data_IF_611920786520
#
_entry.id   IF_611920786520
#
_cell.length_a   1.000
_cell.length_b   1.000
_cell.length_c   1.000
_cell.angle_alpha   90.00
_cell.angle_beta   90.00
_cell.angle_gamma   90.00
#
_symmetry.space_group_name_H-M   'P 1'
#
loop_
_entity.id
_entity.type
_entity.pdbx_description
1 polymer ?
#
# COMPACT_ATOMS: atom_id res chain seq x y z
N UNK A 1 -12.05 4.12 4.15
CA UNK A 1 -11.21 3.61 2.90
C UNK A 1 -11.18 1.91 3.16
N UNK A 2 -11.10 1.77 2.36
CA UNK A 2 -11.22 -0.56 2.38
C UNK A 2 -9.51 -0.75 2.57
N UNK A 3 -9.50 -1.92 3.73
CA UNK A 3 -8.43 -2.32 4.54
C UNK A 3 -7.87 -3.14 3.36
N UNK A 4 -6.65 -2.21 2.18
CA UNK A 4 -6.21 -2.90 1.44
C UNK A 4 -4.70 -3.24 2.19
N UNK A 5 -3.27 -4.06 1.06
CA UNK A 5 -2.44 -4.32 1.24
C UNK A 5 -1.27 -3.36 2.02
N UNK A 6 -1.23 -2.12 0.99
CA UNK A 6 -1.06 -0.70 0.98
C UNK A 6 -1.13 -0.24 2.40
N UNK A 7 -2.53 0.09 2.78
CA UNK A 7 -2.92 0.02 3.95
C UNK A 7 -2.33 -0.48 5.11
N UNK A 8 -2.65 -1.93 5.44
CA UNK A 8 -1.79 -2.82 6.24
C UNK A 8 -0.11 -2.04 6.64
N UNK A 9 0.60 -2.73 5.33
CA UNK A 9 1.73 -2.01 5.60
C UNK A 9 2.04 -0.69 6.10
N UNK A 10 1.39 0.17 6.02
CA UNK A 10 1.39 1.80 6.61
C UNK A 10 0.96 1.69 8.02
N UNK A 11 0.12 0.86 8.35
CA UNK A 11 -0.14 0.71 10.02
C UNK A 11 0.59 -0.33 10.24
N UNK A 12 1.54 -1.67 9.80
CA UNK A 12 2.38 -2.20 10.27
C UNK A 12 3.73 -1.10 10.52
N UNK A 13 3.90 -0.33 9.72
CA UNK A 13 5.25 0.90 10.29
C UNK A 13 4.74 1.80 11.07
N UNK A 14 3.56 1.84 11.65
CA UNK A 14 3.08 2.77 12.48
C UNK A 14 3.59 2.39 13.91
N UNK A 15 2.80 0.84 13.94
CA UNK A 15 2.93 -0.03 14.71
C UNK A 15 4.27 -0.23 15.34
N UNK A 16 4.90 -0.37 14.58
CA UNK A 16 6.69 -0.74 14.74
C UNK A 16 7.70 0.58 15.30
N UNK A 17 6.94 1.51 14.67
CA UNK A 17 7.51 2.90 15.41
C UNK A 17 7.41 3.10 17.01
N UNK A 18 5.72 2.88 17.43
CA UNK A 18 5.23 3.27 18.29
C UNK A 18 5.69 1.81 19.48
N UNK A 19 5.67 0.87 19.11
CA UNK A 19 6.54 -0.30 19.65
C UNK A 19 7.90 0.11 20.12
N UNK A 20 8.81 0.73 18.96
CA UNK A 20 10.25 0.87 19.46
C UNK A 20 10.00 2.28 20.33
N UNK A 21 9.15 2.99 20.29
CA UNK A 21 8.84 4.37 21.22
C UNK A 21 8.56 3.72 22.79
N UNK A 22 8.03 2.75 23.06
CA UNK A 22 7.62 2.29 24.10
C UNK A 22 8.60 1.93 24.48
N UNK A 23 9.57 0.94 23.74
CA UNK A 23 10.27 0.36 24.40
C UNK A 23 12.26 1.50 24.91
N UNK A 24 11.93 2.40 24.24
CA UNK A 24 12.70 3.70 24.41
C UNK A 24 12.20 4.39 25.62
N UNK A 25 10.92 3.77 26.36
CA UNK A 25 10.53 4.98 27.62
C UNK A 25 9.75 6.64 26.84
N UNK A 26 9.35 6.02 25.55
CA UNK A 26 9.03 7.05 25.15
C UNK A 26 7.46 7.07 24.97
N UNK A 27 6.16 8.06 25.08
CA UNK A 27 5.34 7.86 24.40
C UNK A 27 4.80 7.79 22.97
N UNK A 28 4.23 6.87 22.43
CA UNK A 28 3.45 6.32 21.14
C UNK A 28 2.30 7.34 20.59
N UNK A 29 3.22 7.92 19.43
CA UNK A 29 2.56 8.94 18.68
C UNK A 29 2.51 8.82 17.53
N UNK A 30 3.39 8.25 16.89
CA UNK A 30 3.27 7.86 15.37
C UNK A 30 1.62 7.44 14.78
N UNK A 31 1.59 8.27 14.07
CA UNK A 31 -0.06 7.56 13.21
C UNK A 31 0.38 7.29 11.82
N UNK A 32 -0.36 6.23 11.74
CA UNK A 32 -0.18 5.93 9.84
C UNK A 32 -0.65 6.93 9.01
N UNK A 33 -0.50 7.17 7.50
CA UNK A 33 -1.35 7.86 7.05
C UNK A 33 -2.29 7.38 6.10
N UNK A 34 -3.94 7.65 5.86
CA UNK A 34 -4.39 6.91 5.07
C UNK A 34 -4.80 7.05 4.03
N UNK A 35 -4.07 6.29 3.07
CA UNK A 35 -4.14 6.78 1.45
C UNK A 35 -4.17 4.70 0.92
N UNK A 36 -4.36 4.59 -0.15
CA UNK A 36 -4.66 3.60 -0.97
C UNK A 36 -3.95 3.67 -1.88
N UNK A 37 -3.16 2.79 -2.73
CA UNK A 37 -2.44 2.83 -4.04
C UNK A 37 -2.83 1.09 -4.09
N UNK A 38 -3.68 1.12 -5.12
CA UNK A 38 -3.93 -0.19 -5.97
C UNK A 38 -4.03 -0.25 -7.50
N UNK A 39 -3.73 -1.38 -7.60
CA UNK A 39 -3.86 -1.99 -9.67
C UNK A 39 -4.72 -2.94 -9.42
N UNK A 40 -5.83 -2.93 -10.46
CA UNK A 40 -7.18 -3.29 -10.93
C UNK A 40 -6.55 -3.69 -12.27
N UNK A 41 -6.41 -5.37 -12.09
CA UNK A 41 -5.72 -5.89 -13.41
C UNK A 41 -7.37 -6.44 -14.12
N UNK A 42 -7.27 -6.25 -15.48
CA UNK A 42 -8.01 -6.66 -16.07
C UNK A 42 -7.38 -8.46 -17.07
N UNK A 43 -6.62 -8.51 -17.07
CA UNK A 43 -5.60 -9.99 -17.41
C UNK A 43 -4.93 -9.30 -18.47
N UNK A 44 -5.87 -7.87 -19.34
CA UNK A 44 -4.99 -7.74 -20.86
C UNK A 44 -5.02 -6.29 -20.59
N UNK A 45 -4.94 -5.46 -19.45
CA UNK A 45 -4.67 -4.03 -19.11
C UNK A 45 -4.65 -3.90 -17.65
N UNK A 46 -4.18 -3.22 -17.14
CA UNK A 46 -4.32 -2.48 -15.91
C UNK A 46 -4.68 -1.34 -15.59
N UNK A 47 -5.16 -0.89 -14.70
CA UNK A 47 -5.84 0.70 -14.16
C UNK A 47 -5.46 0.84 -12.55
N UNK A 48 -4.34 2.28 -12.57
CA UNK A 48 -4.10 2.27 -11.50
C UNK A 48 -4.98 3.49 -10.43
N UNK A 49 -5.51 2.98 -9.11
CA UNK A 49 -5.99 3.79 -8.30
C UNK A 49 -5.59 3.89 -7.04
N UNK A 50 -5.83 5.66 -6.96
CA UNK A 50 -4.95 5.98 -5.80
C UNK A 50 -6.09 6.67 -5.01
N UNK A 51 -6.17 6.79 -3.75
CA UNK A 51 -7.29 7.54 -2.64
C UNK A 51 -6.34 7.95 -1.36
N UNK A 52 -6.15 9.08 -1.04
CA UNK A 52 -6.01 9.74 0.25
C UNK A 52 -7.24 10.94 0.50
N UNK A 53 -7.17 11.45 1.64
CA UNK A 53 -8.04 12.46 2.38
C UNK A 53 -8.34 13.27 1.67
N UNK A 54 -7.54 13.85 0.34
CA UNK A 54 -7.57 14.57 -0.50
C UNK A 54 -7.81 14.89 -1.99
N UNK A 55 -7.12 13.56 -2.37
CA UNK A 55 -7.02 13.15 -3.24
C UNK A 55 -8.27 11.92 -3.81
N UNK A 56 -8.95 11.51 -5.08
CA UNK A 56 -9.48 10.40 -5.33
C UNK A 56 -9.33 10.64 -7.22
N UNK A 57 -8.17 9.29 -7.50
CA UNK A 57 -7.59 9.67 -8.95
C UNK A 57 -7.54 7.93 -9.39
N UNK A 58 -8.73 7.63 -10.88
CA UNK A 58 -8.52 6.27 -11.54
C UNK A 58 -8.12 6.25 -12.61
N UNK A 59 -7.06 6.08 -12.64
CA UNK A 59 -6.23 6.20 -14.29
C UNK A 59 -6.87 5.87 -15.48
N UNK A 60 -5.86 5.49 -16.30
CA UNK A 60 -6.85 4.97 -17.45
C UNK A 60 -6.27 3.40 -17.55
N UNK A 61 -6.99 2.77 -18.33
CA UNK A 61 -6.69 1.48 -18.52
C UNK A 61 -5.27 1.06 -19.52
N UNK A 62 -4.34 1.02 -18.90
CA UNK A 62 -3.25 0.61 -20.03
C UNK A 62 -2.13 -0.53 -19.12
N UNK A 63 -1.82 -1.53 -20.79
CA UNK A 63 -0.76 -2.43 -20.57
C UNK A 63 0.07 -2.18 -19.39
N UNK A 64 0.60 -1.07 -19.30
CA UNK A 64 2.16 -1.29 -18.24
C UNK A 64 1.24 -1.46 -16.90
N UNK A 65 0.43 -1.51 -16.51
CA UNK A 65 -0.41 -1.53 -15.24
C UNK A 65 -0.51 -2.68 -14.69
N UNK A 66 -0.45 -3.67 -16.16
CA UNK A 66 -0.87 -5.05 -15.92
C UNK A 66 0.64 -5.67 -15.96
N UNK A 67 1.53 -5.18 -16.73
CA UNK A 67 2.80 -5.59 -16.25
C UNK A 67 3.77 -5.74 -15.12
N UNK A 68 3.14 -3.73 -14.55
CA UNK A 68 3.48 -3.85 -12.42
C UNK A 68 3.05 -4.71 -11.96
N UNK A 69 1.62 -5.13 -11.99
CA UNK A 69 1.28 -5.81 -11.21
C UNK A 69 1.57 -7.82 -11.09
N UNK A 70 2.05 -7.71 -12.08
CA UNK A 70 2.93 -9.14 -12.29
C UNK A 70 4.00 -8.82 -11.62
N UNK A 71 4.95 -8.10 -11.65
CA UNK A 71 6.41 -7.92 -11.30
C UNK A 71 5.74 -7.50 -9.87
N UNK A 72 4.79 -7.06 -9.23
CA UNK A 72 4.50 -7.04 -8.18
C UNK A 72 4.47 -8.02 -7.05
N UNK A 73 4.08 -8.85 -7.66
CA UNK A 73 3.28 -10.36 -7.44
C UNK A 73 4.39 -10.90 -7.39
N UNK A 74 5.54 -11.55 -8.07
CA UNK A 74 6.36 -11.60 -8.21
C UNK A 74 7.22 -11.46 -6.95
N UNK A 75 7.79 -10.09 -6.93
CA UNK A 75 8.37 -9.74 -5.85
C UNK A 75 7.72 -9.86 -4.00
N UNK A 76 6.82 -10.13 -4.40
CA UNK A 76 6.09 -10.41 -3.10
C UNK A 76 6.36 -11.65 -2.75
N UNK A 77 6.04 -12.41 -3.39
CA UNK A 77 6.18 -13.87 -3.74
C UNK A 77 7.81 -14.34 -3.42
N UNK A 78 8.82 -13.71 -3.98
CA UNK A 78 10.16 -13.43 -3.72
C UNK A 78 10.61 -13.53 -2.67
N UNK A 79 10.05 -12.37 -1.97
CA UNK A 79 10.42 -11.51 -1.01
C UNK A 79 10.68 -12.14 0.55
N UNK A 80 8.73 -12.72 0.17
CA UNK A 80 8.38 -13.09 1.77
C UNK A 80 7.83 -14.51 1.96
N UNK A 81 8.06 -15.46 0.71
CA UNK A 81 8.19 -17.13 0.86
C UNK A 81 9.31 -17.22 0.77
#
# INVERSE_FOLDING_TARGET
MPKQAHQADLQAIAVAANIAAIEAGREPSYRFKPELVCIVDTLDAGMLVFRNERFNFVGPKLKIFHWLKRIFERHDLTTFR
#
